data_IF_499547617081
#
_entry.id   IF_499547617081
#
_cell.length_a   1.000
_cell.length_b   1.000
_cell.length_c   1.000
_cell.angle_alpha   90.00
_cell.angle_beta   90.00
_cell.angle_gamma   90.00
#
_symmetry.space_group_name_H-M   'P 1'
#
loop_
_entity.id
_entity.type
_entity.pdbx_description
1 polymer ?
#
# COMPACT_ATOMS: atom_id res chain seq x y z
N UNK A 1 12.19 -2.70 15.85
CA UNK A 1 11.74 -3.53 14.30
C UNK A 1 10.93 -2.04 14.17
N UNK A 2 10.84 -1.18 12.74
CA UNK A 2 10.37 -0.45 12.21
C UNK A 2 9.30 -0.77 11.31
N UNK A 3 7.83 -1.05 11.44
CA UNK A 3 6.99 -0.73 9.99
C UNK A 3 6.78 0.19 9.40
N UNK A 4 6.92 0.02 8.39
CA UNK A 4 5.64 1.09 7.31
C UNK A 4 4.86 0.67 6.78
N UNK A 5 3.83 1.36 6.42
CA UNK A 5 2.73 1.19 5.38
C UNK A 5 2.79 2.41 4.13
N UNK A 6 3.33 1.78 2.92
CA UNK A 6 2.25 2.35 1.43
C UNK A 6 1.09 2.50 1.17
N UNK A 7 0.21 3.41 1.34
CA UNK A 7 -0.93 3.25 0.56
C UNK A 7 -1.19 4.27 -0.48
N UNK A 8 -1.41 3.73 -1.70
CA UNK A 8 -1.21 4.54 -2.93
C UNK A 8 -2.69 4.76 -3.26
N UNK A 9 -3.20 6.34 -3.49
CA UNK A 9 -4.68 6.83 -3.39
C UNK A 9 -4.31 7.95 -4.33
N UNK A 10 -3.59 7.74 -5.67
CA UNK A 10 -2.79 8.97 -6.32
C UNK A 10 -4.45 8.90 -7.52
N UNK A 11 -4.35 7.38 -8.29
CA UNK A 11 -5.11 6.72 -9.27
C UNK A 11 -6.85 7.97 -9.43
N UNK A 12 -7.03 7.96 -10.74
CA UNK A 12 -8.71 8.68 -11.14
C UNK A 12 -9.64 7.54 -10.77
N UNK A 13 -10.46 8.01 -9.70
CA UNK A 13 -11.62 6.56 -9.66
C UNK A 13 -12.73 7.09 -10.32
N UNK A 14 -12.71 6.88 -11.70
CA UNK A 14 -13.82 7.27 -12.52
C UNK A 14 -14.86 6.23 -12.61
N UNK A 15 -14.62 4.34 -12.66
CA UNK A 15 -15.74 4.07 -13.20
C UNK A 15 -16.99 3.76 -12.54
N UNK A 16 -17.07 4.62 -11.25
CA UNK A 16 -18.31 4.76 -10.09
C UNK A 16 -18.67 6.40 -9.85
N UNK A 17 -17.87 6.92 -10.64
CA UNK A 17 -18.46 8.53 -10.11
C UNK A 17 -18.39 8.74 -9.07
N UNK A 18 -17.71 8.56 -8.11
CA UNK A 18 -17.30 8.64 -6.71
C UNK A 18 -16.51 8.37 -6.23
N UNK A 19 -15.42 9.06 -5.42
CA UNK A 19 -13.94 9.08 -5.03
C UNK A 19 -13.59 7.88 -4.49
N UNK A 20 -13.37 6.27 -4.56
CA UNK A 20 -13.24 5.50 -3.87
C UNK A 20 -12.90 5.33 -2.23
N UNK A 21 -11.75 6.26 -2.44
CA UNK A 21 -10.92 5.90 -0.86
C UNK A 21 -11.92 6.56 0.09
N UNK A 22 -12.98 7.41 -0.37
CA UNK A 22 -13.71 8.26 0.85
C UNK A 22 -15.65 7.35 0.70
N UNK A 23 -15.50 6.51 0.16
CA UNK A 23 -16.57 6.11 0.21
C UNK A 23 -16.87 5.30 1.50
N UNK A 24 -17.93 5.09 2.09
CA UNK A 24 -17.97 4.50 3.55
C UNK A 24 -18.48 2.92 3.86
N UNK A 25 -18.05 2.47 4.34
CA UNK A 25 -18.44 1.31 4.68
C UNK A 25 -19.14 1.28 6.41
N UNK A 26 -20.18 1.02 6.25
CA UNK A 26 -20.63 1.79 7.70
C UNK A 26 -20.97 2.86 8.02
N UNK A 27 -20.08 2.92 9.18
CA UNK A 27 -19.85 4.88 9.33
C UNK A 27 -18.38 5.08 8.87
N UNK A 28 -17.35 4.55 8.63
CA UNK A 28 -15.99 4.94 7.88
C UNK A 28 -15.53 4.58 6.63
N UNK A 29 -14.56 5.23 6.10
CA UNK A 29 -14.58 5.10 4.62
C UNK A 29 -13.76 3.95 4.75
N UNK A 30 -13.08 3.58 3.17
CA UNK A 30 -12.45 2.98 3.18
C UNK A 30 -11.27 3.33 3.53
N UNK A 31 -10.58 4.26 3.26
CA UNK A 31 -9.41 4.66 3.50
C UNK A 31 -9.14 5.01 4.99
N UNK A 32 -10.03 5.17 5.41
CA UNK A 32 -10.26 5.06 7.08
C UNK A 32 -10.00 3.63 7.93
N UNK A 33 -10.78 2.68 7.07
CA UNK A 33 -10.57 1.47 7.68
C UNK A 33 -9.23 0.61 7.11
N UNK A 34 -8.58 1.18 6.00
CA UNK A 34 -7.43 0.41 5.68
C UNK A 34 -6.11 1.14 7.19
N UNK A 35 -6.18 2.49 7.01
CA UNK A 35 -5.20 3.14 8.13
C UNK A 35 -5.67 2.23 9.32
N UNK A 36 -6.92 2.14 9.80
CA UNK A 36 -7.42 1.61 11.34
C UNK A 36 -6.52 -0.06 11.59
N UNK A 37 -7.06 -0.62 10.17
CA UNK A 37 -6.69 -2.27 10.33
C UNK A 37 -4.97 -2.26 10.50
N UNK A 38 -4.56 -1.27 9.75
CA UNK A 38 -2.69 -0.89 9.95
C UNK A 38 -2.22 -0.70 11.21
N UNK A 39 -2.79 0.28 11.59
CA UNK A 39 -2.77 0.41 13.00
C UNK A 39 -2.58 -0.62 14.10
N UNK A 40 -4.01 -0.83 13.84
CA UNK A 40 -4.27 -2.44 14.91
C UNK A 40 -2.79 -3.55 14.97
N UNK A 41 -2.16 -4.09 13.70
CA UNK A 41 -1.35 -5.05 13.08
C UNK A 41 -0.16 -4.34 13.73
N UNK A 42 -0.21 -3.27 14.17
CA UNK A 42 1.44 -3.05 14.90
C UNK A 42 1.83 -1.93 14.21
N UNK A 43 1.68 -1.32 13.16
CA UNK A 43 2.44 -0.36 11.77
C UNK A 43 2.56 0.99 12.79
N UNK A 44 3.77 1.39 12.58
CA UNK A 44 4.20 2.60 12.66
C UNK A 44 4.46 3.61 12.48
N UNK A 45 4.34 3.52 10.80
CA UNK A 45 4.22 4.77 9.99
C UNK A 45 3.53 4.57 9.00
N UNK A 46 2.51 5.01 8.55
CA UNK A 46 1.71 5.32 7.33
C UNK A 46 1.86 6.70 6.41
N UNK A 47 2.30 6.23 5.64
CA UNK A 47 2.18 7.06 4.26
C UNK A 47 1.26 7.13 3.22
N UNK A 48 0.56 8.01 2.91
CA UNK A 48 -0.45 7.76 1.65
C UNK A 48 0.07 8.52 0.61
N UNK A 49 0.26 7.86 -0.97
CA UNK A 49 0.38 8.87 -1.93
C UNK A 49 -0.90 9.67 -2.47
N UNK A 50 -1.12 10.82 -2.61
CA UNK A 50 -2.20 11.12 -3.14
C UNK A 50 -2.44 11.94 -4.35
N UNK A 51 -2.84 12.01 -5.44
CA UNK A 51 -3.38 13.01 -6.57
C UNK A 51 -4.21 13.20 -6.96
N UNK A 52 -5.71 12.68 -7.48
CA UNK A 52 -6.53 13.33 -7.93
C UNK A 52 -7.54 13.31 -6.92
N UNK A 53 -8.16 14.58 -6.21
CA UNK A 53 -9.15 15.03 -4.93
C UNK A 53 -8.28 14.87 -3.89
N UNK A 54 -6.64 15.33 -4.06
CA UNK A 54 -5.12 15.44 -2.91
C UNK A 54 -6.12 15.78 -1.63
N UNK A 55 -6.62 17.11 -2.23
CA UNK A 55 -7.08 18.19 -0.66
C UNK A 55 -8.34 17.56 -0.08
N UNK A 56 -9.06 16.87 -0.75
CA UNK A 56 -10.43 16.45 0.11
C UNK A 56 -9.80 15.40 0.87
N UNK A 57 -9.09 14.22 -0.16
CA UNK A 57 -8.56 12.71 1.06
C UNK A 57 -7.86 13.46 2.42
N UNK A 58 -6.90 14.58 2.06
CA UNK A 58 -5.94 14.87 3.25
C UNK A 58 -6.77 15.75 4.11
N UNK A 59 -8.13 15.94 3.84
CA UNK A 59 -8.62 17.00 4.98
C UNK A 59 -9.58 15.76 5.34
N UNK A 60 -10.33 14.85 4.77
CA UNK A 60 -10.97 13.71 5.25
C UNK A 60 -10.48 12.77 6.12
N UNK A 61 -8.96 12.55 6.08
CA UNK A 61 -8.08 11.57 6.65
C UNK A 61 -6.91 12.15 7.59
N UNK A 62 -7.25 14.01 7.87
CA UNK A 62 -6.29 14.81 8.76
C UNK A 62 -5.97 14.88 10.19
N UNK A 63 -7.07 13.43 10.33
CA UNK A 63 -6.82 13.19 12.19
C UNK A 63 -6.40 11.89 12.45
N UNK A 64 -6.03 11.30 11.31
CA UNK A 64 -5.51 9.89 11.08
C UNK A 64 -4.22 9.99 11.14
N UNK A 65 -3.51 10.41 11.33
CA UNK A 65 -1.70 10.60 11.96
C UNK A 65 -1.41 10.05 10.42
N UNK A 66 -1.75 10.26 9.22
CA UNK A 66 -1.16 9.75 8.24
C UNK A 66 -0.19 11.13 7.48
N UNK A 67 1.32 10.01 7.01
CA UNK A 67 1.62 11.10 6.17
C UNK A 67 1.27 11.54 4.72
N UNK A 68 0.86 12.37 4.28
CA UNK A 68 0.73 12.86 2.73
C UNK A 68 1.87 12.82 2.15
N UNK A 69 2.03 12.25 0.72
CA UNK A 69 2.81 12.82 -0.19
C UNK A 69 2.24 12.88 -1.35
N UNK A 70 1.91 14.10 -2.21
CA UNK A 70 1.63 14.30 -3.78
C UNK A 70 1.71 14.07 -4.91
N UNK A 71 1.50 13.04 -5.47
CA UNK A 71 2.02 13.52 -7.11
C UNK A 71 1.09 14.25 -8.06
N UNK A 72 1.65 15.05 -8.42
CA UNK A 72 1.04 16.32 -8.97
C UNK A 72 0.92 15.76 -10.39
N UNK A 73 1.24 14.73 -10.86
CA UNK A 73 1.66 14.62 -12.41
C UNK A 73 0.71 13.01 -12.32
N UNK A 74 -0.19 12.92 -11.64
CA UNK A 74 -0.70 11.65 -11.66
C UNK A 74 -1.93 11.07 -12.70
N UNK A 75 -2.14 12.83 -13.60
CA UNK A 75 -3.02 12.43 -15.22
C UNK A 75 -2.05 11.93 -15.86
N UNK A 76 -0.49 11.46 -15.64
CA UNK A 76 0.00 10.98 -16.92
C UNK A 76 1.23 10.23 -16.38
N UNK A 77 0.63 9.93 -15.19
CA UNK A 77 1.72 8.52 -14.60
C UNK A 77 1.09 7.62 -14.29
N UNK A 78 1.82 5.91 -13.79
CA UNK A 78 0.95 4.98 -13.43
C UNK A 78 0.98 4.95 -11.73
N UNK A 79 0.37 3.64 -11.51
CA UNK A 79 0.60 3.45 -10.16
C UNK A 79 1.85 3.50 -9.41
N UNK A 80 2.70 2.53 -10.33
CA UNK A 80 3.87 2.20 -9.88
C UNK A 80 4.77 3.77 -9.83
N UNK A 81 4.64 4.65 -10.45
CA UNK A 81 5.24 6.28 -10.23
C UNK A 81 4.44 6.54 -8.83
N UNK A 82 3.33 6.31 -7.83
CA UNK A 82 3.14 7.03 -7.18
C UNK A 82 4.16 6.21 -6.07
N UNK A 83 4.13 4.67 -6.56
CA UNK A 83 4.38 3.65 -5.56
C UNK A 83 5.91 3.91 -5.34
N UNK A 84 6.52 4.56 -6.15
CA UNK A 84 8.38 4.98 -6.30
C UNK A 84 8.05 6.71 -5.20
N UNK A 85 7.25 7.06 -4.97
CA UNK A 85 7.35 8.67 -4.09
C UNK A 85 7.12 8.00 -2.97
N UNK A 86 6.22 7.20 -2.54
CA UNK A 86 6.22 6.55 -0.95
C UNK A 86 7.34 5.74 -0.75
N UNK A 87 7.98 4.91 -1.90
CA UNK A 87 9.18 3.94 -1.33
C UNK A 87 10.37 5.01 -0.74
N UNK A 88 10.36 6.19 -1.56
CA UNK A 88 11.62 6.89 -1.60
C UNK A 88 11.79 8.21 -0.58
N UNK A 89 10.27 8.30 0.36
CA UNK A 89 10.28 8.36 1.58
C UNK A 89 10.99 7.91 2.74
N UNK A 90 9.97 6.41 2.97
CA UNK A 90 9.98 5.40 3.27
C UNK A 90 11.51 4.59 3.25
N UNK A 91 12.75 4.96 2.03
CA UNK A 91 13.97 4.47 2.66
C UNK A 91 14.76 5.18 3.56
N UNK A 92 15.08 3.68 4.11
CA UNK A 92 16.34 4.82 5.49
C UNK A 92 15.27 4.87 6.42
N UNK A 93 13.77 4.79 6.64
CA UNK A 93 12.82 5.07 8.04
C UNK A 93 12.45 3.72 8.41
N UNK A 94 12.23 2.78 7.52
CA UNK A 94 11.72 1.57 7.95
C UNK A 94 12.31 0.34 7.44
N UNK A 95 12.14 -0.35 8.65
CA UNK A 95 12.87 -2.11 7.87
C UNK A 95 12.40 -2.53 7.11
N UNK A 96 10.78 -3.43 6.97
CA UNK A 96 9.26 -3.55 6.73
C UNK A 96 8.77 -2.86 6.08
N UNK A 97 8.36 -2.81 4.68
CA UNK A 97 6.92 -2.18 4.16
C UNK A 97 5.83 -2.83 3.57
N UNK A 98 4.88 -2.16 4.14
CA UNK A 98 3.74 -2.76 3.92
C UNK A 98 3.22 -2.11 2.26
N UNK A 99 2.74 -2.35 1.40
CA UNK A 99 2.36 -1.87 -0.10
C UNK A 99 0.91 -2.07 -0.17
N UNK A 100 -0.23 -1.33 -0.57
CA UNK A 100 -1.48 -1.70 -0.79
C UNK A 100 -2.22 -0.47 -1.56
N UNK A 101 -2.67 -0.52 -2.49
CA UNK A 101 -3.51 0.37 -3.14
C UNK A 101 -4.86 0.38 -2.41
N UNK A 102 -5.24 1.68 -2.44
CA UNK A 102 -6.63 2.06 -1.80
C UNK A 102 -7.83 1.56 -2.10
N UNK A 103 -8.01 1.29 -3.15
CA UNK A 103 -9.31 0.24 -4.02
C UNK A 103 -9.66 -0.97 -4.00
N UNK A 104 -8.72 -1.85 -3.39
CA UNK A 104 -8.77 -3.58 -3.32
C UNK A 104 -9.89 -3.75 -2.34
N UNK A 105 -10.17 -4.93 -2.11
CA UNK A 105 -10.27 -5.08 -0.92
C UNK A 105 -10.35 -5.40 0.27
N UNK A 106 -10.92 -5.25 1.21
CA UNK A 106 -10.37 -4.96 2.65
C UNK A 106 -9.82 -6.18 3.55
N UNK A 107 -8.51 -6.25 4.02
CA UNK A 107 -7.72 -7.03 4.51
C UNK A 107 -7.85 -6.89 6.19
N UNK A 108 -7.20 -8.26 6.70
CA UNK A 108 -7.51 -7.71 8.17
C UNK A 108 -6.32 -7.75 8.92
N UNK A 109 -6.44 -7.28 10.46
CA UNK A 109 -5.21 -7.06 10.76
C UNK A 109 -4.31 -8.36 11.21
N UNK A 110 -4.78 -9.41 11.31
CA UNK A 110 -4.69 -11.17 11.30
C UNK A 110 -3.63 -11.49 9.60
N UNK A 111 -3.82 -10.87 8.29
CA UNK A 111 -3.74 -10.65 7.27
C UNK A 111 -2.17 -10.18 7.47
N UNK A 112 -2.26 -8.86 7.92
CA UNK A 112 -1.15 -7.47 7.94
C UNK A 112 -0.32 -8.74 8.84
N UNK A 113 -0.37 -8.89 9.81
CA UNK A 113 0.87 -9.81 10.49
C UNK A 113 1.41 -10.85 10.43
N UNK A 114 0.46 -11.75 9.28
CA UNK A 114 1.15 -12.93 8.89
C UNK A 114 2.03 -12.77 7.72
N UNK A 115 1.93 -11.42 7.00
CA UNK A 115 2.78 -10.94 6.24
C UNK A 115 4.23 -10.76 6.81
N UNK A 116 3.83 -10.05 7.73
CA UNK A 116 5.19 -9.09 8.75
C UNK A 116 5.77 -10.35 9.25
N UNK A 117 5.14 -11.13 9.83
CA UNK A 117 5.77 -12.46 10.36
C UNK A 117 6.35 -13.59 9.59
N UNK A 118 6.17 -13.68 8.32
CA UNK A 118 6.75 -14.57 7.26
C UNK A 118 8.02 -14.98 7.39
N UNK A 119 9.05 -13.75 7.73
CA UNK A 119 10.43 -14.17 7.94
C UNK A 119 11.15 -14.02 6.41
N UNK A 120 10.22 -13.57 5.18
CA UNK A 120 10.79 -13.25 3.66
C UNK A 120 11.00 -11.60 3.80
N UNK A 121 11.92 -11.50 2.53
CA UNK A 121 12.66 -10.65 2.33
C UNK A 121 10.69 -10.28 1.35
N UNK A 122 10.01 -10.85 0.93
CA UNK A 122 9.29 -10.16 -0.14
C UNK A 122 8.27 -11.07 0.26
N UNK A 123 6.67 -10.90 0.66
CA UNK A 123 5.85 -11.45 0.63
C UNK A 123 4.54 -11.17 1.25
N UNK A 124 3.55 -11.98 0.49
CA UNK A 124 1.94 -11.34 0.11
C UNK A 124 1.24 -12.42 0.58
N UNK A 125 -0.62 -12.35 0.75
CA UNK A 125 -0.96 -13.40 1.44
C UNK A 125 -1.95 -13.80 -0.15
N UNK A 126 -1.98 -14.97 0.45
CA UNK A 126 -2.71 -15.96 -0.52
C UNK A 126 -3.96 -16.50 0.58
N UNK A 127 -5.42 -16.52 -0.04
CA UNK A 127 -6.17 -17.19 0.23
C UNK A 127 -7.35 -17.89 -1.03
N UNK A 128 -7.35 -18.80 -0.31
CA UNK A 128 -8.35 -19.95 -1.71
C UNK A 128 -7.23 -19.84 -2.92
N UNK A 129 -5.76 -19.86 -2.96
CA UNK A 129 -4.96 -19.19 -4.69
C UNK A 129 -5.27 -18.51 -4.81
N UNK A 130 -5.95 -17.54 -4.20
CA UNK A 130 -6.17 -15.86 -4.72
C UNK A 130 -4.68 -15.27 -3.68
N UNK A 131 -3.79 -14.58 -4.62
CA UNK A 131 -3.32 -13.02 -4.23
C UNK A 131 -3.38 -12.38 -3.67
N UNK A 132 -3.25 -11.51 -2.73
CA UNK A 132 -4.04 -10.45 -2.05
C UNK A 132 -2.82 -8.97 -2.09
N UNK A 133 -3.35 -8.44 -0.92
CA UNK A 133 -2.85 -6.74 -0.42
C UNK A 133 -2.67 -7.49 1.45
N UNK A 134 -2.07 -6.71 2.32
CA UNK A 134 -0.91 -5.79 1.79
C UNK A 134 0.29 -6.85 1.14
N UNK A 135 1.16 -6.17 0.10
CA UNK A 135 2.57 -7.00 -0.50
C UNK A 135 3.72 -6.17 0.36
N UNK A 136 4.17 -7.25 1.59
CA UNK A 136 5.50 -6.67 2.51
C UNK A 136 6.45 -6.96 1.44
N UNK A 137 7.44 -5.78 1.69
CA UNK A 137 8.76 -5.91 1.25
C UNK A 137 9.91 -5.50 2.43
N UNK A 138 11.43 -6.06 2.15
CA UNK A 138 12.02 -5.62 3.04
C UNK A 138 12.55 -4.13 2.79
N UNK A 139 13.20 -3.24 3.41
CA UNK A 139 13.92 -2.27 3.41
C UNK A 139 15.17 -2.57 2.23
N UNK A 140 16.20 -3.64 1.98
CA UNK A 140 17.21 -3.10 1.10
C UNK A 140 16.55 -3.71 -0.31
N UNK A 141 15.39 -3.72 -0.44
CA UNK A 141 14.44 -4.06 -1.78
C UNK A 141 14.41 -2.86 -2.59
N UNK A 142 14.26 -1.66 -1.59
CA UNK A 142 13.81 -0.34 -2.02
C UNK A 142 14.63 0.30 -3.44
N UNK A 143 16.16 0.12 -3.15
CA UNK A 143 16.72 0.72 -4.43
C UNK A 143 16.78 0.20 -5.61
N UNK A 144 16.40 -1.09 -5.42
CA UNK A 144 15.69 -1.79 -6.57
C UNK A 144 14.66 -1.70 -7.64
N UNK A 145 13.65 -1.38 -6.72
CA UNK A 145 12.36 -0.85 -7.15
C UNK A 145 12.43 0.44 -7.49
N UNK A 146 13.08 1.51 -7.15
CA UNK A 146 13.64 2.56 -7.28
C UNK A 146 13.91 2.78 -8.67
N UNK A 147 15.22 1.86 -8.93
CA UNK A 147 15.72 2.45 -10.49
C UNK A 147 14.97 1.16 -11.54
N UNK A 148 14.02 0.42 -11.26
CA UNK A 148 12.89 0.03 -11.91
C UNK A 148 12.23 0.62 -12.90
N UNK A 149 12.14 0.18 -14.40
CA UNK A 149 11.48 0.91 -15.68
C UNK A 149 10.17 1.50 -15.55
N UNK A 150 9.83 0.35 -14.92
CA UNK A 150 8.06 0.30 -14.56
C UNK A 150 7.29 -0.23 -15.27
N UNK A 151 7.93 -1.00 -16.05
CA UNK A 151 7.13 -2.38 -17.21
C UNK A 151 6.84 -3.41 -16.07
N UNK A 152 4.99 -3.37 -16.70
CA UNK A 152 3.89 -4.17 -16.03
C UNK A 152 3.80 -3.53 -14.80
N UNK A 153 4.47 -2.92 -14.31
CA UNK A 153 3.65 -1.86 -12.96
C UNK A 153 4.81 -2.31 -11.90
N UNK A 154 3.69 -2.28 -10.63
CA UNK A 154 4.14 -2.71 -9.74
C UNK A 154 4.66 -4.33 -9.58
N UNK A 155 4.11 -4.81 -9.76
CA UNK A 155 3.61 -6.50 -10.19
C UNK A 155 5.13 -6.71 -10.79
N UNK A 156 5.39 -6.14 -11.91
CA UNK A 156 6.87 -6.43 -12.98
C UNK A 156 8.06 -5.61 -12.08
N UNK A 157 7.79 -5.17 -11.27
CA UNK A 157 9.27 -4.54 -10.51
C UNK A 157 9.32 -5.42 -9.58
N UNK A 158 8.42 -6.07 -8.84
CA UNK A 158 8.35 -6.87 -7.65
C UNK A 158 9.26 -8.32 -8.34
N UNK A 159 9.10 -8.33 -9.66
CA UNK A 159 9.31 -9.41 -9.91
C UNK A 159 10.90 -9.59 -10.40
N UNK A 160 11.50 -8.41 -10.56
CA UNK A 160 12.73 -7.70 -10.99
C UNK A 160 13.65 -7.52 -10.07
N UNK A 161 13.05 -7.31 -8.62
CA UNK A 161 13.99 -6.64 -7.81
C UNK A 161 14.95 -7.63 -6.88
N UNK A 162 14.56 -9.17 -7.23
CA UNK A 162 16.17 -10.10 -6.83
C UNK A 162 15.81 -10.74 -5.68
N UNK A 163 14.11 -10.68 -5.20
CA UNK A 163 14.14 -11.37 -4.04
C UNK A 163 12.67 -12.06 -4.37
N UNK A 164 12.35 -13.79 -4.17
CA UNK A 164 11.64 -14.26 -4.89
C UNK A 164 10.03 -13.97 -3.93
N UNK A 165 9.27 -14.19 -4.48
CA UNK A 165 7.84 -13.41 -3.84
C UNK A 165 6.96 -14.79 -3.30
N UNK A 166 6.81 -14.70 -1.59
CA UNK A 166 6.52 -15.76 -0.77
C UNK A 166 5.27 -15.64 -0.47
N UNK A 167 4.50 -16.86 -0.77
CA UNK A 167 3.06 -16.55 -0.78
C UNK A 167 2.69 -16.79 1.19
N UNK A 168 2.34 -16.47 1.57
CA UNK A 168 1.74 -16.52 2.73
C UNK A 168 -0.50 -16.54 2.80
N UNK A 169 -0.37 -18.09 3.22
CA UNK A 169 -1.82 -18.58 2.90
C UNK A 169 -2.58 -17.79 4.85
N UNK A 170 -3.54 -17.56 4.24
CA UNK A 170 -4.54 -16.29 5.13
C UNK A 170 -6.04 -16.77 4.79
N UNK A 171 -7.23 -17.04 5.89
CA UNK A 171 -7.92 -17.04 5.51
C UNK A 171 -8.92 -16.49 5.60
N UNK A 172 -9.02 -14.61 5.28
CA UNK A 172 -9.66 -13.92 4.71
C UNK A 172 -9.36 -13.44 3.34
N UNK A 173 -10.78 -13.29 2.39
CA UNK A 173 -10.71 -13.66 1.06
C UNK A 173 -10.77 -11.88 0.60
N UNK A 174 -10.17 -10.91 1.82
CA UNK A 174 -10.25 -8.97 1.46
C UNK A 174 -9.11 -8.84 1.33
#
# INVERSE_FOLDING_TARGET
>A
MQTGALIVAAGMSSRMGDFKPMLNIGSISIAQRIIATLRQAGVDRIVMVTGYNALALERHLANNGVIFLRNENYEHTQMFDSAKIGLAYLQGKCDKILFTPVDIPLFTADTVRAVLGSGAELAFPVCEGRPGHPIMLSSPLIPALLADSGEEGMQGALSRCGAEMTPVPVEDAG
#
